data_IF_074389831794
#
_entry.id   IF_074389831794
#
_cell.length_a   1.000
_cell.length_b   1.000
_cell.length_c   1.000
_cell.angle_alpha   90.00
_cell.angle_beta   90.00
_cell.angle_gamma   90.00
#
_symmetry.space_group_name_H-M   'P 1'
#
loop_
_entity.id
_entity.type
_entity.pdbx_description
1 polymer ?
#
# COMPACT_ATOMS: atom_id res chain seq x y z
N UNK A 1 -37.84 -0.26 -57.03
CA UNK A 1 -38.31 0.24 -55.85
C UNK A 1 -37.31 1.55 -55.56
N UNK A 2 -38.14 2.50 -56.10
CA UNK A 2 -38.15 4.24 -56.09
C UNK A 2 -37.36 5.00 -54.34
N UNK A 3 -36.95 5.67 -54.26
CA UNK A 3 -37.29 6.37 -52.82
C UNK A 3 -38.21 7.48 -53.33
N UNK A 4 -38.77 8.06 -52.08
CA UNK A 4 -39.52 9.33 -52.22
C UNK A 4 -38.74 10.37 -52.02
N UNK A 5 -38.91 11.55 -52.89
CA UNK A 5 -37.76 12.71 -52.39
C UNK A 5 -38.69 13.74 -51.55
N UNK A 6 -37.94 14.55 -50.92
CA UNK A 6 -38.20 15.45 -50.07
C UNK A 6 -39.75 16.73 -50.36
N UNK A 7 -39.21 17.18 -49.19
CA UNK A 7 -40.60 18.90 -49.09
C UNK A 7 -40.36 19.41 -47.71
N UNK A 8 -39.79 20.55 -48.14
CA UNK A 8 -39.12 21.54 -46.64
C UNK A 8 -40.34 22.65 -46.36
N UNK A 9 -40.04 23.03 -44.88
CA UNK A 9 -40.93 24.39 -44.38
C UNK A 9 -40.22 24.91 -43.50
N UNK A 10 -40.02 26.65 -44.61
CA UNK A 10 -39.03 27.19 -43.66
C UNK A 10 -39.90 28.47 -42.51
N UNK A 11 -38.87 29.03 -42.50
CA UNK A 11 -39.55 30.70 -41.23
C UNK A 11 -40.21 30.67 -40.12
N UNK A 12 -38.99 30.81 -39.03
CA UNK A 12 -39.32 32.90 -39.03
C UNK A 12 -38.19 33.00 -38.17
N UNK A 13 -37.31 34.36 -38.83
CA UNK A 13 -36.64 35.12 -37.72
C UNK A 13 -36.97 36.16 -36.97
N UNK A 14 -36.41 36.66 -35.73
CA UNK A 14 -36.53 37.77 -35.16
C UNK A 14 -35.53 38.06 -34.10
N UNK A 15 -34.75 39.31 -34.53
CA UNK A 15 -33.91 40.24 -34.28
C UNK A 15 -33.65 40.92 -32.97
N UNK A 16 -32.45 40.75 -32.10
CA UNK A 16 -31.84 41.73 -31.18
C UNK A 16 -32.36 43.02 -31.22
N UNK A 17 -32.02 43.69 -30.11
CA UNK A 17 -30.40 43.95 -29.74
C UNK A 17 -29.77 44.53 -28.99
N UNK A 18 -28.29 44.68 -28.83
CA UNK A 18 -27.55 45.57 -28.08
C UNK A 18 -27.63 46.18 -27.02
N UNK A 19 -26.26 46.12 -25.81
CA UNK A 19 -25.94 47.22 -25.15
C UNK A 19 -25.39 47.56 -23.94
N UNK A 20 -24.42 47.26 -23.56
CA UNK A 20 -23.34 48.03 -22.64
C UNK A 20 -22.01 47.52 -22.15
N UNK A 21 -20.98 48.42 -22.32
CA UNK A 21 -19.45 48.38 -22.01
C UNK A 21 -19.87 48.93 -20.80
N UNK A 22 -18.90 48.71 -19.72
CA UNK A 22 -17.89 50.15 -18.93
C UNK A 22 -16.76 49.60 -18.02
N UNK A 23 -15.60 49.74 -18.39
CA UNK A 23 -14.65 49.91 -17.89
C UNK A 23 -14.10 51.03 -16.84
N UNK A 24 -12.91 50.69 -16.24
CA UNK A 24 -12.75 50.19 -14.94
C UNK A 24 -12.04 51.60 -14.12
N UNK A 25 -12.07 51.56 -12.22
CA UNK A 25 -11.37 52.12 -11.83
C UNK A 25 -10.18 51.05 -10.79
N UNK A 26 -9.25 51.90 -10.35
CA UNK A 26 -7.92 51.85 -9.92
C UNK A 26 -7.58 53.56 -9.08
N UNK A 27 -6.82 53.26 -8.27
CA UNK A 27 -6.64 52.57 -6.56
C UNK A 27 -6.38 53.48 -5.07
N UNK A 28 -6.26 52.97 -4.21
CA UNK A 28 -5.99 53.63 -3.23
C UNK A 28 -4.68 52.93 -2.38
N UNK A 29 -3.40 54.01 -2.62
CA UNK A 29 -2.19 53.59 -1.65
C UNK A 29 -2.78 53.69 0.04
N UNK A 30 -1.73 52.98 0.69
CA UNK A 30 -0.77 54.12 1.94
C UNK A 30 -0.16 52.92 2.73
N UNK A 31 1.21 53.46 2.62
CA UNK A 31 2.46 53.23 3.53
C UNK A 31 2.28 52.57 4.95
N UNK A 32 2.95 52.18 5.55
CA UNK A 32 3.81 52.45 6.96
C UNK A 32 4.66 51.75 7.41
N UNK A 33 5.42 52.44 7.78
CA UNK A 33 6.96 51.87 8.67
C UNK A 33 7.39 50.68 9.11
N UNK A 34 8.37 50.21 8.90
CA UNK A 34 9.75 48.82 9.72
C UNK A 34 10.52 50.03 10.56
N UNK A 35 10.59 49.52 12.01
CA UNK A 35 11.89 50.36 12.17
C UNK A 35 11.73 49.01 13.57
N UNK A 36 12.99 48.80 14.70
CA UNK A 36 13.06 48.10 15.58
C UNK A 36 14.00 46.93 15.30
N UNK A 37 15.15 46.89 15.18
CA UNK A 37 16.31 45.76 16.24
C UNK A 37 16.40 46.20 18.12
N UNK A 38 16.54 45.36 18.92
CA UNK A 38 16.81 45.23 19.81
C UNK A 38 17.21 44.08 20.24
N UNK A 39 18.78 44.10 20.44
CA UNK A 39 19.58 42.82 21.40
C UNK A 39 19.31 43.14 23.12
N UNK A 40 18.95 42.14 23.28
CA UNK A 40 19.98 41.82 24.93
C UNK A 40 20.04 40.19 25.51
N UNK A 41 20.96 40.45 26.18
CA UNK A 41 22.38 39.01 26.47
C UNK A 41 21.56 38.54 27.65
N UNK A 42 21.76 37.01 28.17
CA UNK A 42 21.78 36.13 28.80
C UNK A 42 23.13 36.22 30.07
N UNK A 43 21.95 36.09 31.72
CA UNK A 43 23.46 36.13 32.36
C UNK A 43 23.55 33.77 32.60
N UNK A 44 25.27 34.48 32.75
CA UNK A 44 26.02 33.09 33.68
C UNK A 44 25.21 32.85 35.08
N UNK A 45 24.96 31.57 35.42
CA UNK A 45 24.43 30.98 36.95
C UNK A 45 25.38 29.77 36.98
N UNK A 46 26.00 29.63 38.24
CA UNK A 46 26.95 28.08 38.46
C UNK A 46 26.19 28.30 39.79
N UNK A 47 26.31 26.09 40.05
CA UNK A 47 25.83 25.87 41.16
C UNK A 47 25.99 24.33 41.14
N UNK A 48 26.47 24.04 42.53
CA UNK A 48 27.39 22.25 42.45
C UNK A 48 26.24 21.80 43.24
N UNK A 49 26.88 20.47 43.07
CA UNK A 49 26.17 19.08 43.68
C UNK A 49 24.76 18.87 44.73
N UNK A 50 24.35 17.43 44.44
CA UNK A 50 23.67 16.62 45.73
C UNK A 50 22.17 16.23 45.38
N UNK A 51 22.22 15.25 45.50
CA UNK A 51 21.45 14.24 45.75
C UNK A 51 19.42 14.49 45.59
N UNK A 52 19.10 13.76 44.53
CA UNK A 52 17.53 12.77 45.08
C UNK A 52 16.49 13.44 44.24
N UNK A 53 15.68 12.97 43.33
CA UNK A 53 14.50 12.60 42.83
C UNK A 53 13.96 13.70 41.73
N UNK A 54 13.13 12.56 41.22
CA UNK A 54 11.69 13.39 40.35
C UNK A 54 12.59 14.38 38.74
N UNK A 55 11.98 13.41 37.48
CA UNK A 55 11.60 13.83 36.45
C UNK A 55 11.71 15.46 35.88
N UNK A 56 12.66 15.42 34.88
CA UNK A 56 12.87 16.97 34.18
C UNK A 56 11.52 16.89 32.93
N UNK A 57 11.27 15.73 32.53
CA UNK A 57 10.67 15.92 30.89
C UNK A 57 9.11 16.74 30.93
N UNK A 58 8.99 17.46 32.23
CA UNK A 58 7.68 18.40 32.41
C UNK A 58 7.84 19.76 31.94
N UNK A 59 9.16 19.82 32.06
CA UNK A 59 8.88 21.52 31.99
C UNK A 59 9.62 22.27 30.60
N UNK A 60 9.91 21.73 29.92
CA UNK A 60 9.74 22.33 28.15
C UNK A 60 9.29 22.66 27.04
N UNK A 61 8.22 22.54 27.44
CA UNK A 61 7.32 22.79 26.12
C UNK A 61 6.45 23.70 26.62
N UNK A 62 6.58 24.50 28.12
CA UNK A 62 5.66 25.82 28.07
C UNK A 62 6.07 27.52 26.89
N UNK A 63 6.55 26.76 26.49
CA UNK A 63 7.40 28.33 25.49
C UNK A 63 7.00 28.80 24.05
N UNK A 64 5.94 27.91 23.42
CA UNK A 64 5.40 27.76 22.09
C UNK A 64 3.91 28.07 22.25
N UNK A 65 3.98 29.38 21.69
CA UNK A 65 2.31 30.16 21.59
C UNK A 65 1.62 29.11 20.50
N UNK A 66 0.83 29.00 20.83
CA UNK A 66 -0.58 28.79 19.38
C UNK A 66 0.08 28.35 18.35
N UNK A 67 0.03 27.05 18.28
CA UNK A 67 0.61 26.32 17.07
C UNK A 67 -0.71 25.31 17.52
N UNK A 68 -0.98 24.21 16.49
CA UNK A 68 -1.97 23.47 16.76
C UNK A 68 -0.95 22.38 17.53
N UNK A 69 -2.69 21.64 18.11
CA UNK A 69 -2.36 20.26 18.74
C UNK A 69 -0.76 19.33 18.49
N UNK A 70 0.16 19.41 19.17
CA UNK A 70 1.31 19.15 19.28
C UNK A 70 1.24 17.83 20.55
N UNK A 71 -0.04 17.29 20.23
CA UNK A 71 -0.11 15.94 21.60
C UNK A 71 -0.02 14.42 20.46
N UNK A 72 -0.37 14.69 19.34
CA UNK A 72 0.44 13.41 18.46
C UNK A 72 1.89 13.06 17.91
N UNK A 73 2.61 13.76 18.34
CA UNK A 73 3.73 14.22 17.86
C UNK A 73 5.01 13.37 19.07
N UNK A 74 4.11 14.31 20.24
CA UNK A 74 4.61 13.71 21.71
C UNK A 74 4.08 12.31 21.83
N UNK A 75 3.22 12.09 21.81
CA UNK A 75 2.66 10.71 21.73
C UNK A 75 3.34 9.75 21.07
N UNK A 76 3.48 9.87 20.07
CA UNK A 76 4.46 8.77 19.48
C UNK A 76 5.84 8.95 19.89
N UNK A 77 6.44 9.96 19.89
CA UNK A 77 8.16 10.27 20.51
C UNK A 77 7.62 9.20 22.34
N UNK A 78 6.94 9.53 22.99
CA UNK A 78 6.86 9.00 24.04
C UNK A 78 6.59 7.22 24.21
N UNK A 79 5.81 6.38 22.93
CA UNK A 79 5.66 5.28 22.52
C UNK A 79 7.36 5.03 22.04
N UNK A 80 7.98 5.26 21.21
CA UNK A 80 8.98 4.70 20.52
C UNK A 80 10.55 4.89 21.47
N UNK A 81 10.22 5.98 22.69
CA UNK A 81 11.47 5.91 23.50
C UNK A 81 11.01 4.85 24.67
N UNK A 82 9.55 4.39 25.46
CA UNK A 82 9.20 3.23 25.81
C UNK A 82 9.41 2.10 25.43
N UNK A 83 9.09 1.95 23.86
CA UNK A 83 9.38 0.56 23.14
C UNK A 83 11.13 0.43 23.52
N UNK A 84 12.13 1.21 22.54
CA UNK A 84 13.91 0.99 22.95
C UNK A 84 14.09 0.84 24.15
N UNK A 85 13.08 1.81 25.10
CA UNK A 85 13.74 1.67 26.45
C UNK A 85 13.13 -0.36 27.28
N UNK A 86 12.02 -0.77 26.66
CA UNK A 86 11.89 -1.83 27.16
C UNK A 86 12.77 -3.17 26.54
N UNK A 87 13.19 -2.98 24.95
CA UNK A 87 14.44 -3.57 23.99
C UNK A 87 15.54 -3.78 24.77
N UNK A 88 16.06 -2.44 25.55
CA UNK A 88 17.32 -2.24 26.05
C UNK A 88 16.99 -3.36 27.31
N UNK A 89 16.14 -3.04 27.86
CA UNK A 89 16.24 -3.70 29.22
C UNK A 89 15.89 -5.64 29.42
N UNK A 90 15.52 -5.76 27.71
CA UNK A 90 15.81 -7.65 27.18
C UNK A 90 16.93 -7.46 26.62
N UNK A 91 18.32 -6.40 26.51
CA UNK A 91 18.87 -6.81 25.82
C UNK A 91 19.31 -6.66 24.19
N UNK A 92 18.31 -6.54 23.74
CA UNK A 92 18.51 -6.61 22.40
C UNK A 92 18.80 -5.20 21.84
N UNK A 93 18.80 -3.90 22.37
CA UNK A 93 19.56 -3.00 22.10
C UNK A 93 20.04 -2.94 22.96
N UNK A 94 21.44 -2.11 22.42
CA UNK A 94 22.56 -1.84 22.99
C UNK A 94 22.00 -0.74 23.77
N UNK A 95 22.60 0.18 25.08
CA UNK A 95 22.50 1.01 25.50
C UNK A 95 22.92 2.55 25.01
N UNK A 96 24.10 2.04 23.70
CA UNK A 96 24.58 3.69 23.49
C UNK A 96 23.43 3.46 22.45
N UNK A 97 22.63 2.61 21.75
CA UNK A 97 21.49 2.86 20.66
C UNK A 97 20.27 3.65 21.21
N UNK A 98 19.92 3.29 23.12
CA UNK A 98 18.49 3.80 23.41
C UNK A 98 19.02 5.22 23.66
N UNK A 99 20.57 5.79 24.66
CA UNK A 99 20.76 7.19 24.51
C UNK A 99 21.29 7.68 22.98
N UNK A 100 21.38 7.46 22.42
CA UNK A 100 21.05 8.30 21.10
C UNK A 100 19.53 8.25 20.52
N UNK A 101 18.51 7.67 20.75
CA UNK A 101 17.27 7.95 20.45
C UNK A 101 16.27 8.43 21.86
N UNK A 102 16.77 8.53 22.56
CA UNK A 102 16.65 9.33 23.58
C UNK A 102 16.95 11.10 23.96
N UNK A 103 18.46 11.25 23.21
CA UNK A 103 19.07 12.36 23.15
C UNK A 103 18.85 12.82 21.84
N UNK A 104 18.12 12.45 20.65
CA UNK A 104 17.12 13.01 19.54
C UNK A 104 16.04 13.46 19.91
N UNK A 105 15.15 12.40 20.49
CA UNK A 105 13.72 12.58 21.34
C UNK A 105 13.70 14.49 22.05
N UNK A 106 14.52 14.14 22.82
CA UNK A 106 14.89 15.49 24.01
C UNK A 106 15.46 16.45 23.30
N UNK A 107 15.64 16.53 22.14
CA UNK A 107 16.74 17.61 21.42
C UNK A 107 15.63 18.68 20.67
N UNK A 108 14.21 18.32 20.64
CA UNK A 108 13.71 19.59 19.90
C UNK A 108 13.76 19.95 18.19
N UNK A 109 15.03 19.36 17.76
CA UNK A 109 15.56 19.43 16.33
C UNK A 109 15.17 18.28 15.49
N UNK A 110 14.26 18.31 15.17
CA UNK A 110 13.76 18.47 13.58
C UNK A 110 13.91 16.53 12.97
N UNK A 111 12.70 16.36 12.14
CA UNK A 111 12.59 15.05 11.65
C UNK A 111 14.25 14.07 11.12
N UNK A 112 15.10 15.43 10.71
CA UNK A 112 16.07 15.24 10.06
C UNK A 112 17.23 13.67 10.82
N UNK A 113 17.44 14.30 12.25
CA UNK A 113 18.49 13.30 13.13
C UNK A 113 17.25 11.74 13.60
N UNK A 114 16.07 12.04 13.08
CA UNK A 114 15.07 10.75 13.41
C UNK A 114 15.73 10.04 12.27
N UNK A 115 15.51 10.38 10.99
CA UNK A 115 15.78 9.66 9.98
C UNK A 115 17.50 9.43 9.71
N UNK A 116 18.46 9.72 10.37
CA UNK A 116 20.06 9.53 10.89
C UNK A 116 19.80 8.36 12.15
N UNK A 117 19.18 8.49 13.09
CA UNK A 117 18.82 8.03 14.16
C UNK A 117 18.07 6.43 13.18
N UNK A 118 17.51 6.32 12.47
CA UNK A 118 16.09 5.68 11.48
C UNK A 118 17.54 4.93 10.79
N UNK A 119 18.22 5.47 10.31
CA UNK A 119 19.48 4.64 9.71
C UNK A 119 20.68 4.01 10.47
N UNK A 120 20.91 4.78 10.87
CA UNK A 120 21.39 4.19 12.28
C UNK A 120 20.91 2.99 12.76
N UNK A 121 19.77 2.82 12.83
CA UNK A 121 18.69 1.65 13.58
C UNK A 121 18.21 0.74 12.42
N UNK A 122 18.67 0.79 11.11
CA UNK A 122 18.72 -0.04 10.17
C UNK A 122 20.02 -0.62 10.07
N UNK A 123 20.95 -0.23 10.20
CA UNK A 123 22.17 -0.61 10.68
C UNK A 123 22.36 -1.78 11.55
N UNK A 124 21.63 -1.38 12.69
CA UNK A 124 21.93 -2.16 13.70
C UNK A 124 20.37 -2.87 13.77
N UNK A 125 19.60 -3.21 13.33
CA UNK A 125 18.37 -3.98 12.76
C UNK A 125 19.37 -5.19 11.50
N UNK A 126 20.05 -4.54 10.44
CA UNK A 126 20.67 -5.19 9.47
C UNK A 126 22.05 -6.40 10.46
N UNK A 127 22.22 -5.85 11.58
CA UNK A 127 22.93 -7.32 12.88
C UNK A 127 22.10 -7.62 13.72
N UNK A 128 20.85 -7.68 13.74
CA UNK A 128 20.12 -8.15 14.14
C UNK A 128 18.53 -9.30 13.94
N UNK A 129 18.16 -9.96 13.89
CA UNK A 129 16.95 -10.56 12.85
C UNK A 129 15.50 -10.61 13.56
N UNK A 130 15.37 -9.65 14.48
CA UNK A 130 13.76 -9.27 14.60
C UNK A 130 13.22 -8.03 13.96
N UNK A 131 12.79 -8.68 12.90
CA UNK A 131 11.95 -7.55 11.85
C UNK A 131 10.27 -7.00 12.85
N UNK A 132 10.52 -7.50 14.22
CA UNK A 132 9.21 -7.31 14.40
C UNK A 132 8.95 -5.25 15.47
N UNK A 133 10.21 -4.91 15.72
CA UNK A 133 10.36 -3.65 15.88
C UNK A 133 9.85 -2.36 14.87
N UNK A 134 10.37 -2.64 13.03
CA UNK A 134 9.64 -1.94 12.56
C UNK A 134 8.42 -1.81 12.26
N UNK A 135 7.55 -3.32 12.23
CA UNK A 135 5.97 -2.91 12.23
C UNK A 135 5.39 -2.19 13.30
N UNK A 136 5.96 -2.05 14.28
CA UNK A 136 4.76 -0.91 15.31
C UNK A 136 5.28 0.24 15.50
N UNK A 137 6.44 0.92 14.52
CA UNK A 137 6.38 2.31 13.81
C UNK A 137 5.92 2.66 12.77
N UNK A 138 5.07 1.70 12.01
CA UNK A 138 4.45 2.01 10.68
C UNK A 138 2.76 2.88 11.22
N UNK A 139 2.74 2.99 12.05
CA UNK A 139 1.34 3.56 12.48
C UNK A 139 0.55 4.95 12.73
N UNK A 140 2.02 5.50 12.94
CA UNK A 140 1.26 7.32 12.70
C UNK A 140 1.83 8.36 11.36
N UNK A 141 0.93 8.84 10.90
CA UNK A 141 0.57 9.50 9.88
C UNK A 141 1.90 9.91 8.73
N UNK A 142 1.95 9.43 7.79
CA UNK A 142 2.66 10.06 6.57
C UNK A 142 4.41 9.70 6.40
N UNK A 143 4.97 9.73 7.68
CA UNK A 143 6.30 8.73 8.06
C UNK A 143 6.11 7.35 8.20
N UNK A 144 5.09 6.86 8.22
CA UNK A 144 3.83 5.53 8.23
C UNK A 144 3.98 4.96 6.83
N UNK A 145 4.27 5.64 5.85
CA UNK A 145 4.79 4.81 4.64
C UNK A 145 5.83 4.80 4.48
N UNK A 146 7.03 5.56 4.57
CA UNK A 146 7.98 5.94 4.65
C UNK A 146 8.66 4.52 5.23
N UNK A 147 8.61 4.31 6.28
CA UNK A 147 8.80 3.56 7.51
C UNK A 147 8.12 2.40 6.85
N UNK A 148 7.20 2.24 6.58
CA UNK A 148 6.53 0.79 6.06
C UNK A 148 7.16 0.24 4.65
N UNK A 149 7.57 1.33 3.97
CA UNK A 149 8.41 0.93 2.48
C UNK A 149 9.86 0.73 2.93
N UNK A 150 10.64 0.99 3.52
CA UNK A 150 11.87 0.95 3.91
C UNK A 150 11.99 -0.69 4.77
N UNK A 151 10.83 -0.63 5.87
CA UNK A 151 10.27 -1.85 6.54
C UNK A 151 10.28 -3.04 4.86
N UNK A 152 9.68 -2.92 4.11
CA UNK A 152 8.89 -3.63 2.92
C UNK A 152 10.22 -3.95 2.44
N UNK A 153 11.19 -3.11 2.14
CA UNK A 153 12.75 -2.81 1.59
C UNK A 153 13.81 -3.90 2.26
N UNK A 154 13.40 -3.71 3.35
CA UNK A 154 14.68 -4.72 4.05
C UNK A 154 14.31 -5.84 4.12
N UNK A 155 12.71 -5.87 3.74
CA UNK A 155 12.35 -7.66 4.52
C UNK A 155 12.11 -8.24 3.27
N UNK A 156 12.05 -7.43 1.85
CA UNK A 156 12.21 -7.70 0.67
C UNK A 156 13.48 -9.00 0.46
N UNK A 157 14.70 -7.69 0.77
CA UNK A 157 16.11 -7.92 0.88
C UNK A 157 16.87 -8.98 1.46
N UNK A 158 15.95 -9.32 2.84
CA UNK A 158 15.77 -10.40 3.66
C UNK A 158 15.67 -12.12 3.30
N UNK A 159 13.88 -11.11 2.49
CA UNK A 159 13.18 -12.85 1.49
C UNK A 159 14.34 -13.53 0.89
N UNK A 160 15.17 -12.72 -0.07
CA UNK A 160 15.93 -12.64 -0.89
C UNK A 160 17.40 -13.54 -0.66
N UNK A 161 17.50 -13.20 0.44
CA UNK A 161 18.84 -13.64 1.05
C UNK A 161 18.98 -14.83 1.82
N UNK A 162 17.67 -14.76 2.39
CA UNK A 162 17.22 -15.89 3.40
C UNK A 162 16.56 -16.82 2.74
N UNK A 163 15.84 -16.63 2.33
CA UNK A 163 15.55 -18.13 0.98
C UNK A 163 16.26 -18.82 0.93
N UNK A 164 18.00 -18.79 0.80
CA UNK A 164 19.17 -19.48 0.06
C UNK A 164 19.77 -20.20 1.01
N UNK A 165 19.72 -19.35 2.54
CA UNK A 165 19.68 -20.04 3.70
C UNK A 165 18.84 -21.56 4.21
N UNK A 166 17.69 -21.14 4.43
CA UNK A 166 16.53 -21.50 5.27
C UNK A 166 15.98 -22.28 4.29
N UNK A 167 16.52 -22.60 2.99
CA UNK A 167 15.76 -23.99 1.92
C UNK A 167 16.43 -24.50 1.64
N UNK A 168 17.71 -24.98 2.74
CA UNK A 168 19.33 -25.85 2.75
C UNK A 168 19.31 -27.31 2.29
N UNK A 169 17.76 -27.80 2.34
CA UNK A 169 17.45 -29.04 1.73
C UNK A 169 16.57 -29.41 0.37
N UNK A 170 16.28 -28.04 0.06
CA UNK A 170 14.90 -27.14 -0.74
C UNK A 170 15.65 -26.74 -1.90
N UNK A 171 16.66 -25.57 -2.14
CA UNK A 171 17.36 -25.68 -3.06
C UNK A 171 17.60 -26.34 -4.24
N UNK A 172 17.34 -25.20 -5.67
CA UNK A 172 16.82 -26.35 -6.85
C UNK A 172 15.39 -26.66 -6.99
N UNK A 173 14.47 -26.19 -6.41
CA UNK A 173 13.02 -26.46 -6.80
C UNK A 173 12.63 -25.23 -7.57
N UNK A 174 11.83 -25.73 -8.68
CA UNK A 174 11.14 -23.97 -9.37
C UNK A 174 10.90 -23.54 -8.73
N UNK A 175 9.72 -23.56 -7.35
CA UNK A 175 9.29 -22.73 -7.23
C UNK A 175 10.31 -21.89 -5.59
N UNK A 176 10.91 -22.12 -5.22
CA UNK A 176 12.02 -21.58 -4.90
C UNK A 176 12.98 -20.79 -5.39
N UNK A 177 13.21 -21.41 -7.11
CA UNK A 177 13.73 -19.99 -7.75
C UNK A 177 12.74 -18.90 -8.13
N UNK A 178 11.44 -19.02 -8.27
CA UNK A 178 10.35 -18.45 -8.55
C UNK A 178 10.01 -17.55 -7.11
N UNK A 179 10.20 -17.97 -5.88
CA UNK A 179 10.19 -16.81 -4.65
C UNK A 179 11.44 -15.70 -4.92
N UNK A 180 12.76 -16.37 -5.32
CA UNK A 180 14.11 -15.51 -5.07
C UNK A 180 13.69 -14.49 -6.28
N UNK A 181 12.93 -14.95 -7.68
CA UNK A 181 13.06 -13.95 -8.78
C UNK A 181 11.85 -12.97 -8.20
N UNK A 182 10.51 -13.02 -7.08
CA UNK A 182 9.56 -12.42 -6.77
C UNK A 182 10.32 -11.74 -5.20
N UNK A 183 11.28 -12.08 -5.02
CA UNK A 183 12.02 -11.25 -3.81
C UNK A 183 12.73 -10.41 -4.21
N UNK A 184 13.57 -10.70 -5.20
CA UNK A 184 14.47 -9.88 -6.11
C UNK A 184 13.85 -9.10 -6.85
N UNK A 185 12.54 -8.55 -7.09
CA UNK A 185 12.20 -7.65 -8.06
C UNK A 185 11.21 -7.02 -7.18
N UNK A 186 10.52 -7.28 -6.05
CA UNK A 186 9.95 -6.41 -4.95
C UNK A 186 10.89 -5.52 -4.71
N UNK A 187 11.86 -6.33 -4.29
CA UNK A 187 13.27 -5.47 -3.40
C UNK A 187 13.80 -4.41 -4.40
N UNK A 188 13.93 -4.57 -6.03
CA UNK A 188 14.56 -3.47 -6.71
C UNK A 188 13.31 -2.40 -6.99
N UNK A 189 11.98 -2.83 -6.87
CA UNK A 189 10.97 -1.93 -6.80
C UNK A 189 10.91 -0.98 -6.03
N UNK A 190 11.05 -2.11 -4.66
CA UNK A 190 10.63 -0.94 -3.58
C UNK A 190 11.95 0.00 -2.85
N UNK A 191 12.51 -0.56 -3.40
CA UNK A 191 14.30 0.20 -3.21
C UNK A 191 14.24 1.39 -4.38
N UNK A 192 14.07 0.96 -5.74
CA UNK A 192 13.94 2.39 -6.87
C UNK A 192 12.79 3.21 -5.64
N UNK A 193 11.26 3.12 -5.48
CA UNK A 193 10.43 3.94 -4.85
C UNK A 193 10.86 4.94 -3.67
N UNK A 194 11.60 4.35 -2.72
CA UNK A 194 12.15 4.58 -1.86
C UNK A 194 13.74 5.72 -1.78
N UNK A 195 14.09 5.64 -3.12
CA UNK A 195 15.37 6.56 -3.17
C UNK A 195 14.85 7.70 -4.27
N UNK A 196 13.60 7.72 -4.40
CA UNK A 196 13.01 9.05 -4.71
C UNK A 196 12.80 10.29 -4.38
N UNK A 197 12.83 11.44 -4.59
CA UNK A 197 12.91 12.50 -3.68
C UNK A 197 11.22 12.60 -3.49
N UNK A 198 10.08 12.70 -4.46
CA UNK A 198 8.98 12.45 -4.02
C UNK A 198 8.57 11.32 -3.08
N UNK A 199 9.35 10.52 -2.18
CA UNK A 199 8.88 8.90 -1.43
C UNK A 199 7.79 9.29 -0.64
N UNK A 200 7.53 10.20 0.31
CA UNK A 200 6.73 10.18 1.03
C UNK A 200 5.24 10.92 0.58
N UNK A 201 4.89 10.99 -1.11
CA UNK A 201 3.86 10.83 -1.76
C UNK A 201 4.25 9.60 -3.33
N UNK A 202 4.58 9.13 -3.03
CA UNK A 202 4.74 8.25 -4.19
C UNK A 202 4.08 6.48 -3.92
N UNK A 203 3.93 6.26 -2.76
CA UNK A 203 3.28 5.13 -2.00
C UNK A 203 2.46 5.03 -1.12
N UNK A 204 1.85 4.55 -0.63
CA UNK A 204 0.40 4.51 0.37
C UNK A 204 1.30 3.19 1.28
N UNK A 205 0.77 3.16 2.38
CA UNK A 205 1.30 2.32 3.63
C UNK A 205 0.03 0.83 3.08
N UNK A 206 -0.47 0.84 2.13
CA UNK A 206 -1.50 -0.22 1.32
C UNK A 206 -0.44 -1.35 0.54
N UNK A 207 0.50 -0.85 -0.01
CA UNK A 207 1.25 -1.53 -0.58
C UNK A 207 2.40 -2.51 -0.27
N UNK A 208 2.83 -1.74 0.98
CA UNK A 208 4.09 -2.08 1.75
C UNK A 208 3.64 -2.87 2.76
N UNK A 209 1.90 -2.96 3.38
CA UNK A 209 1.23 -3.57 4.17
C UNK A 209 1.57 -5.06 3.53
N UNK A 210 0.94 -4.74 2.29
CA UNK A 210 0.99 -5.85 1.65
C UNK A 210 2.25 -7.50 1.47
N UNK A 211 3.46 -6.25 0.95
CA UNK A 211 4.83 -6.91 0.66
C UNK A 211 5.37 -7.52 2.16
N UNK A 212 5.24 -6.28 2.75
CA UNK A 212 5.93 -7.08 4.37
C UNK A 212 4.82 -8.26 4.87
N UNK A 213 3.78 -8.63 4.95
CA UNK A 213 2.72 -9.42 5.51
C UNK A 213 3.52 -10.82 4.23
N UNK A 214 3.57 -10.21 2.78
CA UNK A 214 4.02 -11.57 2.24
C UNK A 214 5.38 -12.03 2.30
N UNK A 215 6.52 -11.18 2.60
CA UNK A 215 7.54 -11.99 3.28
C UNK A 215 7.79 -12.72 4.78
N UNK A 216 6.73 -12.17 5.69
CA UNK A 216 6.65 -12.66 7.01
C UNK A 216 6.26 -14.26 6.74
N UNK A 217 5.78 -14.61 5.44
CA UNK A 217 4.92 -15.86 5.23
C UNK A 217 6.14 -16.12 4.44
N UNK A 218 6.80 -15.60 3.80
CA UNK A 218 8.31 -16.40 3.08
C UNK A 218 9.63 -16.87 4.31
N UNK A 219 9.52 -16.27 5.42
CA UNK A 219 10.27 -16.30 6.72
C UNK A 219 9.57 -17.91 7.37
N UNK A 220 8.17 -17.89 7.45
CA UNK A 220 7.64 -18.85 8.19
C UNK A 220 7.25 -20.16 7.23
N UNK A 221 7.75 -20.02 6.14
CA UNK A 221 7.38 -21.20 5.31
C UNK A 221 8.49 -22.55 5.77
N UNK A 222 9.43 -22.55 6.05
CA UNK A 222 9.83 -23.72 6.89
C UNK A 222 9.22 -24.37 7.63
N UNK A 223 8.29 -23.43 8.58
CA UNK A 223 7.75 -24.11 10.04
C UNK A 223 6.36 -24.17 9.70
N UNK A 224 5.85 -24.51 8.89
CA UNK A 224 4.80 -24.87 8.03
C UNK A 224 4.49 -26.00 7.95
N UNK A 225 3.40 -26.48 8.31
CA UNK A 225 3.37 -28.29 8.53
C UNK A 225 3.23 -28.94 7.16
N UNK A 226 2.60 -28.15 6.22
CA UNK A 226 3.14 -28.44 4.77
C UNK A 226 3.64 -27.66 3.95
N UNK A 227 4.77 -27.93 4.28
CA UNK A 227 6.35 -26.83 3.59
C UNK A 227 5.99 -26.54 2.05
N UNK A 228 5.16 -27.86 1.33
CA UNK A 228 5.35 -27.74 0.12
C UNK A 228 3.71 -26.40 -1.03
N UNK A 229 2.81 -27.02 -0.16
CA UNK A 229 1.81 -26.31 0.07
C UNK A 229 1.93 -24.80 0.28
N UNK A 230 3.08 -24.60 1.47
CA UNK A 230 3.72 -23.35 1.67
C UNK A 230 4.35 -22.39 0.94
N UNK A 231 4.80 -23.27 0.12
CA UNK A 231 5.93 -22.80 -1.19
C UNK A 231 4.83 -22.10 -2.40
N UNK A 232 3.82 -22.86 -2.49
CA UNK A 232 3.34 -22.27 -3.99
C UNK A 232 2.03 -21.50 -3.70
N UNK A 233 1.69 -21.37 -2.12
CA UNK A 233 0.99 -20.27 -1.81
C UNK A 233 1.70 -18.98 -1.65
N UNK A 234 2.82 -19.08 -1.42
CA UNK A 234 3.66 -17.83 -1.19
C UNK A 234 4.20 -17.18 -2.43
N UNK A 235 4.58 -18.25 -3.77
CA UNK A 235 5.01 -17.63 -5.33
C UNK A 235 3.46 -17.20 -5.72
N UNK A 236 2.30 -17.51 -5.35
CA UNK A 236 1.06 -16.76 -5.57
C UNK A 236 0.76 -15.41 -4.85
N UNK A 237 0.95 -15.71 -3.61
CA UNK A 237 0.93 -14.26 -2.58
C UNK A 237 1.93 -13.64 -2.90
N UNK A 238 3.39 -13.38 -3.49
CA UNK A 238 4.14 -12.33 -3.35
C UNK A 238 3.80 -11.91 -4.97
N UNK A 239 3.24 -12.60 -5.93
CA UNK A 239 2.39 -11.73 -6.94
C UNK A 239 1.69 -10.80 -6.93
N UNK A 240 0.79 -11.40 -6.64
CA UNK A 240 -0.25 -10.77 -5.71
C UNK A 240 0.13 -9.34 -4.84
N UNK A 241 1.18 -9.60 -3.85
CA UNK A 241 1.70 -8.42 -3.28
C UNK A 241 2.57 -7.43 -4.33
N UNK A 242 3.79 -7.97 -5.17
CA UNK A 242 3.90 -7.03 -5.82
C UNK A 242 2.74 -6.43 -7.01
N UNK A 243 1.95 -7.02 -7.54
CA UNK A 243 0.54 -6.61 -8.10
C UNK A 243 0.21 -5.27 -7.19
N UNK A 244 -0.25 -5.57 -6.09
CA UNK A 244 -0.56 -4.43 -5.03
C UNK A 244 0.19 -3.24 -5.04
N UNK A 245 1.84 -3.39 -4.42
CA UNK A 245 2.39 -2.44 -4.73
C UNK A 245 2.61 -1.84 -5.69
N UNK A 246 2.85 -2.28 -7.10
CA UNK A 246 2.71 -1.89 -8.47
C UNK A 246 1.82 -1.00 -8.20
N UNK A 247 0.63 -1.22 -8.30
CA UNK A 247 -0.80 -0.49 -8.28
C UNK A 247 -0.79 0.79 -7.83
N UNK A 248 -0.42 0.63 -5.99
CA UNK A 248 -0.36 1.75 -5.17
C UNK A 248 0.45 2.67 -5.32
N UNK A 249 1.68 2.07 -5.98
CA UNK A 249 2.75 3.15 -6.51
C UNK A 249 2.74 3.94 -8.30
N UNK A 250 1.19 3.51 -8.76
CA UNK A 250 0.89 4.34 -9.96
C UNK A 250 -0.45 4.82 -9.21
N UNK A 251 -1.16 4.94 -8.41
CA UNK A 251 -2.46 5.63 -8.32
C UNK A 251 -1.91 6.61 -7.14
N UNK A 252 -1.00 7.03 -6.74
CA UNK A 252 -0.38 7.97 -6.03
C UNK A 252 -1.01 9.40 -6.48
N UNK A 253 -1.84 10.32 -5.80
CA UNK A 253 -1.83 11.59 -6.52
C UNK A 253 -0.71 12.56 -6.54
N UNK A 254 -0.87 13.74 -7.20
CA UNK A 254 0.75 14.88 -7.31
C UNK A 254 1.70 15.18 -7.18
N UNK A 255 2.32 13.39 -8.22
CA UNK A 255 3.44 13.19 -8.65
C UNK A 255 3.60 14.01 -10.26
N UNK A 256 4.80 14.35 -10.27
CA UNK A 256 5.11 15.08 -11.88
C UNK A 256 5.16 13.92 -13.21
N UNK A 257 4.64 14.55 -13.84
CA UNK A 257 4.44 13.33 -15.40
C UNK A 257 5.91 12.50 -15.56
N UNK A 258 6.56 13.62 -15.50
CA UNK A 258 8.23 11.90 -15.72
C UNK A 258 8.29 11.28 -14.60
N UNK A 259 8.06 11.82 -13.22
CA UNK A 259 8.36 10.23 -12.26
C UNK A 259 7.36 9.53 -12.60
N UNK A 260 5.89 10.16 -12.72
CA UNK A 260 4.73 8.65 -13.22
C UNK A 260 5.21 7.72 -14.61
N UNK A 261 5.66 8.59 -15.29
CA UNK A 261 6.48 7.79 -16.62
C UNK A 261 7.08 6.70 -16.49
N UNK A 262 8.54 7.12 -15.27
CA UNK A 262 9.86 6.69 -14.73
C UNK A 262 9.00 5.30 -13.85
N UNK A 263 8.24 5.68 -13.22
CA UNK A 263 7.16 4.50 -12.28
C UNK A 263 6.90 3.36 -12.53
N UNK A 264 5.91 4.38 -14.20
CA UNK A 264 5.49 2.87 -14.73
C UNK A 264 6.26 1.84 -15.70
N UNK A 265 7.77 2.40 -16.08
CA UNK A 265 8.33 1.83 -16.98
C UNK A 265 9.05 0.69 -15.50
N UNK A 266 9.58 1.18 -14.63
CA UNK A 266 9.89 0.32 -13.38
C UNK A 266 9.11 -0.74 -13.15
N UNK A 267 7.38 -0.36 -12.99
CA UNK A 267 6.73 -0.97 -12.78
C UNK A 267 6.45 -2.29 -14.03
N UNK A 268 6.54 -1.81 -15.06
CA UNK A 268 6.44 -2.56 -16.37
C UNK A 268 7.58 -3.79 -16.09
N UNK A 269 8.49 -3.27 -16.47
CA UNK A 269 10.00 -4.05 -15.64
C UNK A 269 10.24 -5.35 -15.25
N UNK A 270 9.81 -4.73 -13.51
CA UNK A 270 9.94 -5.45 -12.66
C UNK A 270 8.82 -5.98 -11.62
N UNK A 271 7.42 -5.91 -12.56
CA UNK A 271 5.86 -6.85 -12.37
C UNK A 271 5.52 -7.50 -13.12
N UNK A 272 5.11 -6.62 -14.18
CA UNK A 272 3.95 -7.23 -15.67
C UNK A 272 4.81 -7.66 -16.53
N UNK A 273 6.30 -7.27 -16.81
CA UNK A 273 6.96 -8.20 -18.21
C UNK A 273 7.07 -9.94 -17.40
N UNK A 274 7.70 -10.03 -16.28
CA UNK A 274 7.93 -11.52 -15.81
C UNK A 274 6.64 -12.17 -15.56
N UNK A 275 5.68 -11.44 -14.94
CA UNK A 275 4.60 -11.79 -14.65
C UNK A 275 3.79 -12.31 -15.73
N UNK A 276 3.68 -11.50 -16.71
CA UNK A 276 3.13 -11.79 -18.35
C UNK A 276 3.69 -13.37 -19.10
N UNK A 277 5.18 -13.12 -18.65
CA UNK A 277 6.26 -14.18 -19.36
C UNK A 277 5.86 -15.86 -18.33
N UNK A 278 5.24 -15.70 -16.91
CA UNK A 278 4.73 -16.51 -16.42
C UNK A 278 3.63 -17.54 -16.43
N UNK A 279 2.55 -15.99 -16.84
CA UNK A 279 0.88 -16.07 -16.47
C UNK A 279 0.30 -17.65 -17.19
N UNK A 280 0.59 -17.70 -18.57
CA UNK A 280 0.20 -18.30 -19.00
C UNK A 280 0.03 -20.40 -18.64
N UNK A 281 1.22 -20.64 -17.67
CA UNK A 281 1.12 -21.43 -16.60
C UNK A 281 0.33 -21.76 -15.32
N UNK A 282 -0.34 -20.82 -15.04
CA UNK A 282 -1.40 -20.90 -14.07
C UNK A 282 -2.61 -20.21 -14.49
N UNK A 283 -2.84 -19.69 -15.89
CA UNK A 283 -3.81 -19.10 -16.55
C UNK A 283 -4.97 -19.90 -16.78
N UNK A 284 -4.77 -20.93 -17.16
CA UNK A 284 -5.44 -22.67 -17.82
C UNK A 284 -6.09 -23.09 -16.70
N UNK A 285 -5.27 -23.32 -15.31
CA UNK A 285 -5.71 -24.19 -14.46
C UNK A 285 -6.89 -23.18 -13.49
N UNK A 286 -6.66 -21.78 -13.83
CA UNK A 286 -7.29 -20.61 -12.79
C UNK A 286 -8.70 -20.45 -13.66
N UNK A 287 -8.65 -20.53 -14.91
CA UNK A 287 -9.31 -20.11 -15.68
C UNK A 287 -10.83 -21.35 -15.45
N UNK A 288 -10.36 -22.59 -15.77
CA UNK A 288 -10.73 -23.87 -15.46
C UNK A 288 -11.36 -23.64 -13.91
N UNK A 289 -10.54 -23.72 -12.59
CA UNK A 289 -10.84 -23.37 -11.55
C UNK A 289 -12.37 -22.64 -11.15
N UNK A 290 -11.72 -21.26 -11.90
CA UNK A 290 -13.08 -20.25 -12.07
C UNK A 290 -14.21 -20.87 -12.55
N UNK A 291 -14.41 -21.55 -13.65
CA UNK A 291 -15.39 -21.71 -14.71
C UNK A 291 -15.95 -22.61 -13.92
N UNK A 292 -15.50 -23.68 -12.90
CA UNK A 292 -16.64 -24.51 -12.21
C UNK A 292 -17.39 -23.82 -10.96
N UNK A 293 -16.94 -22.68 -10.46
CA UNK A 293 -17.71 -21.72 -10.07
C UNK A 293 -18.71 -21.01 -10.34
N UNK A 294 -18.14 -20.17 -11.50
CA UNK A 294 -18.98 -19.51 -12.51
C UNK A 294 -18.51 -19.43 -14.31
N UNK A 295 -19.32 -20.05 -14.89
CA UNK A 295 -18.77 -20.67 -16.30
C UNK A 295 -18.93 -18.97 -16.85
N UNK A 296 -19.23 -17.91 -16.69
CA UNK A 296 -19.19 -16.81 -17.35
C UNK A 296 -18.04 -15.74 -16.95
N UNK A 297 -16.96 -16.07 -15.87
CA UNK A 297 -15.96 -15.25 -15.16
C UNK A 297 -15.11 -15.24 -15.87
N UNK A 298 -14.76 -16.29 -16.40
CA UNK A 298 -13.46 -17.06 -17.31
C UNK A 298 -13.44 -15.84 -18.96
N UNK A 299 -14.87 -15.73 -19.61
CA UNK A 299 -14.81 -14.69 -20.12
C UNK A 299 -14.29 -13.41 -19.98
N UNK A 300 -15.20 -13.07 -19.05
CA UNK A 300 -14.75 -11.43 -18.22
C UNK A 300 -13.21 -11.37 -17.81
N UNK A 301 -12.64 -12.30 -17.80
CA UNK A 301 -11.05 -12.17 -17.51
C UNK A 301 -10.10 -11.97 -18.30
N UNK A 302 -10.40 -13.08 -19.32
CA UNK A 302 -9.51 -13.02 -20.47
C UNK A 302 -10.33 -11.71 -21.73
N UNK A 303 -11.79 -10.88 -21.48
CA UNK A 303 -12.34 -9.70 -21.91
C UNK A 303 -11.12 -8.99 -21.35
N UNK A 304 -11.26 -8.65 -20.40
CA UNK A 304 -9.99 -7.57 -19.27
C UNK A 304 -8.59 -7.52 -20.05
N UNK A 305 -8.00 -8.77 -20.04
CA UNK A 305 -6.63 -8.97 -20.96
C UNK A 305 -6.52 -8.36 -22.25
N UNK A 306 -7.80 -8.88 -23.08
CA UNK A 306 -7.73 -8.24 -24.89
C UNK A 306 -8.34 -7.04 -24.59
N UNK A 307 -8.85 -6.32 -23.86
CA UNK A 307 -8.86 -4.31 -23.91
C UNK A 307 -7.65 -3.83 -23.45
N UNK A 308 -6.90 -4.83 -22.42
CA UNK A 308 -5.60 -3.80 -22.16
C UNK A 308 -4.62 -3.98 -23.36
N UNK A 309 -4.67 -4.93 -24.21
CA UNK A 309 -3.93 -5.18 -25.75
C UNK A 309 -4.13 -3.76 -26.60
N UNK A 310 -5.34 -2.89 -26.41
CA UNK A 310 -6.31 -1.97 -27.11
C UNK A 310 -5.37 -0.83 -26.85
N UNK A 311 -4.97 -0.51 -25.57
CA UNK A 311 -4.05 0.75 -25.18
C UNK A 311 -4.79 1.83 -24.87
N UNK A 312 -6.45 2.10 -25.03
CA UNK A 312 -7.11 3.12 -24.75
C UNK A 312 -7.76 3.42 -23.39
N UNK A 313 -7.90 4.92 -22.99
CA UNK A 313 -8.57 4.88 -21.83
C UNK A 313 -10.36 4.18 -21.32
N UNK A 314 -11.14 3.85 -22.44
CA UNK A 314 -11.90 3.21 -22.71
C UNK A 314 -11.94 1.75 -21.93
N UNK A 315 -10.79 1.44 -22.91
CA UNK A 315 -10.61 -0.02 -22.84
C UNK A 315 -9.81 -0.36 -21.45
N UNK A 316 -9.29 0.64 -20.85
CA UNK A 316 -8.30 -0.01 -19.31
C UNK A 316 -9.39 0.77 -18.68
N UNK A 317 -10.46 1.63 -18.65
CA UNK A 317 -11.44 1.50 -17.75
C UNK A 317 -12.52 0.16 -17.59
N UNK A 318 -12.88 -0.24 -19.24
CA UNK A 318 -13.30 -1.74 -19.10
C UNK A 318 -12.52 -2.54 -18.76
N UNK A 319 -11.62 -3.19 -18.80
CA UNK A 319 -10.99 -3.95 -18.01
C UNK A 319 -10.65 -3.73 -16.55
N UNK A 320 -10.26 -2.45 -16.06
CA UNK A 320 -10.21 -2.50 -14.91
C UNK A 320 -11.64 -2.88 -14.06
N UNK A 321 -12.70 -2.14 -14.32
CA UNK A 321 -14.43 -2.49 -13.88
C UNK A 321 -14.31 -4.52 -14.48
N UNK A 322 -14.01 -5.05 -15.10
CA UNK A 322 -13.87 -6.65 -15.64
C UNK A 322 -12.81 -7.16 -14.23
N UNK A 323 -11.99 -7.14 -13.94
CA UNK A 323 -10.67 -7.45 -12.90
C UNK A 323 -11.66 -7.29 -11.34
N UNK A 324 -12.63 -6.14 -11.24
CA UNK A 324 -13.37 -6.25 -10.02
C UNK A 324 -14.55 -6.94 -10.59
N UNK A 325 -14.91 -6.99 -10.80
CA UNK A 325 -16.00 -7.91 -11.01
C UNK A 325 -15.86 -9.13 -11.04
N UNK A 326 -14.78 -9.53 -11.97
CA UNK A 326 -14.13 -10.92 -11.51
C UNK A 326 -13.62 -11.91 -10.20
N UNK A 327 -13.31 -10.79 -9.52
CA UNK A 327 -12.89 -11.15 -8.21
C UNK A 327 -14.46 -11.02 -7.46
N UNK A 328 -15.17 -9.76 -7.37
CA UNK A 328 -16.62 -9.98 -7.25
C UNK A 328 -17.00 -11.22 -7.14
N UNK A 329 -17.54 -11.82 -8.02
CA UNK A 329 -18.25 -12.76 -8.63
C UNK A 329 -17.72 -13.99 -7.84
N UNK A 330 -15.97 -14.30 -8.01
CA UNK A 330 -15.36 -15.29 -7.67
C UNK A 330 -15.62 -15.52 -6.14
N UNK A 331 -15.63 -14.80 -5.53
CA UNK A 331 -15.54 -14.83 -4.08
C UNK A 331 -16.94 -14.64 -4.01
N UNK A 332 -18.37 -14.47 -4.92
CA UNK A 332 -19.44 -14.57 -3.94
C UNK A 332 -19.90 -15.78 -4.18
N UNK A 333 -19.12 -16.93 -4.99
CA UNK A 333 -19.69 -18.10 -6.34
C UNK A 333 -18.70 -19.41 -4.86
N UNK A 334 -17.59 -19.25 -4.62
CA UNK A 334 -16.97 -19.39 -4.03
C UNK A 334 -17.03 -19.98 -2.48
N UNK A 335 -17.61 -18.69 -1.82
CA UNK A 335 -17.89 -18.56 -0.66
C UNK A 335 -19.27 -17.47 -0.37
N UNK A 336 -20.09 -18.36 -0.58
CA UNK A 336 -21.88 -18.13 -0.50
C UNK A 336 -22.41 -17.46 0.44
N UNK A 337 -22.82 -16.35 0.78
CA UNK A 337 -23.27 -15.46 1.92
C UNK A 337 -23.98 -16.40 3.18
N UNK A 338 -24.68 -17.33 2.70
CA UNK A 338 -25.30 -18.32 3.74
C UNK A 338 -24.18 -19.16 4.51
N UNK A 339 -23.53 -19.80 3.45
CA UNK A 339 -22.32 -20.49 4.34
C UNK A 339 -21.25 -19.66 4.95
N UNK A 340 -21.01 -18.65 4.59
CA UNK A 340 -20.24 -17.85 4.93
C UNK A 340 -20.79 -17.66 6.72
N UNK A 341 -21.74 -17.14 6.49
CA UNK A 341 -22.53 -16.89 8.00
C UNK A 341 -22.31 -17.73 8.88
N UNK A 342 -23.17 -19.04 8.66
CA UNK A 342 -23.50 -19.92 8.97
C UNK A 342 -22.05 -20.57 9.89
N UNK A 343 -21.03 -20.45 8.77
CA UNK A 343 -19.72 -20.53 9.29
C UNK A 343 -19.24 -19.53 10.63
N UNK A 344 -19.34 -18.62 10.54
CA UNK A 344 -19.24 -17.19 11.25
C UNK A 344 -19.28 -17.32 12.78
N UNK A 345 -21.16 -17.84 12.22
CA UNK A 345 -21.52 -18.23 13.77
C UNK A 345 -21.48 -19.57 14.45
N UNK A 346 -21.01 -20.51 13.53
CA UNK A 346 -20.20 -21.71 14.65
C UNK A 346 -18.86 -21.62 14.80
N UNK A 347 -18.53 -20.91 14.68
CA UNK A 347 -17.25 -20.49 15.54
C UNK A 347 -17.07 -19.45 16.63
N UNK A 348 -18.30 -18.92 16.52
CA UNK A 348 -18.72 -18.38 17.72
C UNK A 348 -18.02 -16.69 17.84
N UNK A 349 -17.69 -16.20 16.77
CA UNK A 349 -16.98 -15.12 16.25
C UNK A 349 -17.76 -13.89 16.74
N UNK A 350 -17.17 -12.61 16.80
CA UNK A 350 -18.23 -11.71 17.23
C UNK A 350 -18.77 -10.80 16.62
N UNK A 351 -19.88 -10.88 16.13
CA UNK A 351 -21.25 -10.45 15.27
C UNK A 351 -20.49 -8.58 14.66
N UNK A 352 -19.79 -8.53 15.52
CA UNK A 352 -19.10 -6.77 15.17
C UNK A 352 -18.36 -7.03 13.95
N UNK A 353 -17.51 -7.96 13.94
CA UNK A 353 -16.57 -8.64 12.25
C UNK A 353 -17.39 -8.14 11.23
N UNK A 354 -18.63 -8.07 11.25
CA UNK A 354 -19.57 -7.60 9.98
C UNK A 354 -20.42 -6.82 9.70
N UNK A 355 -21.64 -7.39 11.31
CA UNK A 355 -22.92 -6.33 11.02
C UNK A 355 -22.46 -4.54 11.08
N UNK A 356 -20.90 -4.56 11.75
CA UNK A 356 -20.42 -2.59 11.71
C UNK A 356 -19.87 -2.16 10.35
N UNK A 357 -19.89 -3.48 9.49
CA UNK A 357 -19.24 -2.97 8.65
C UNK A 357 -20.14 -2.08 7.27
N UNK A 358 -21.23 -3.07 7.27
CA UNK A 358 -22.61 -2.35 6.70
C UNK A 358 -23.75 -2.82 7.03
N UNK A 359 -24.46 -2.37 7.83
CA UNK A 359 -25.46 -2.53 8.59
C UNK A 359 -26.53 -2.35 7.41
N UNK A 360 -26.98 -1.58 5.97
CA UNK A 360 -27.40 -1.59 5.17
C UNK A 360 -27.51 -2.96 4.22
N UNK A 361 -26.59 -3.98 4.48
CA UNK A 361 -26.67 -4.79 3.23
C UNK A 361 -26.49 -6.17 3.99
N UNK A 362 -26.43 -6.13 4.62
CA UNK A 362 -26.06 -7.63 5.21
C UNK A 362 -25.37 -8.54 4.27
N UNK A 363 -24.51 -8.38 3.80
CA UNK A 363 -24.03 -9.21 2.96
C UNK A 363 -22.04 -9.60 3.91
N UNK A 364 -22.00 -10.50 4.16
CA UNK A 364 -20.39 -10.73 3.96
C UNK A 364 -19.25 -9.94 3.35
N UNK A 365 -18.41 -8.86 4.11
CA UNK A 365 -17.39 -8.58 3.21
C UNK A 365 -16.44 -9.44 2.77
N UNK A 366 -15.34 -9.05 2.25
CA UNK A 366 -14.59 -9.72 0.94
C UNK A 366 -13.49 -10.41 1.93
N UNK A 367 -13.37 -9.49 2.89
CA UNK A 367 -11.99 -10.07 3.94
C UNK A 367 -12.48 -11.58 4.65
N UNK A 368 -14.48 -11.39 5.04
CA UNK A 368 -14.74 -12.48 5.81
C UNK A 368 -14.52 -13.84 4.99
N UNK A 369 -15.07 -13.74 3.62
CA UNK A 369 -15.20 -14.66 2.67
C UNK A 369 -13.87 -15.40 2.21
N UNK A 370 -13.12 -14.18 2.10
CA UNK A 370 -11.21 -15.06 2.27
C UNK A 370 -11.39 -15.26 3.31
N UNK A 371 -11.16 -15.18 4.44
CA UNK A 371 -11.29 -16.08 5.66
C UNK A 371 -11.66 -17.28 6.04
N UNK A 372 -13.14 -17.84 5.02
CA UNK A 372 -13.77 -18.80 5.29
C UNK A 372 -13.08 -19.61 3.82
N UNK A 373 -13.23 -19.05 2.74
CA UNK A 373 -11.92 -19.68 1.79
C UNK A 373 -10.62 -20.54 2.34
N UNK A 374 -10.28 -20.02 3.44
CA UNK A 374 -8.48 -20.51 4.08
C UNK A 374 -9.11 -20.65 5.47
N UNK A 375 -10.28 -21.45 5.44
CA UNK A 375 -10.11 -21.83 7.08
C UNK A 375 -9.65 -23.09 7.44
N UNK A 376 -8.86 -23.84 6.26
CA UNK A 376 -8.51 -24.99 6.65
C UNK A 376 -6.61 -24.43 6.26
N UNK A 377 -6.53 -23.43 6.30
CA UNK A 377 -5.41 -22.46 5.64
C UNK A 377 -4.92 -21.67 6.99
N UNK A 378 -5.20 -21.78 8.29
CA UNK A 378 -5.07 -20.54 9.29
C UNK A 378 -3.66 -19.77 8.65
N UNK A 379 -2.60 -20.05 8.53
CA UNK A 379 -1.27 -20.02 8.66
C UNK A 379 -1.20 -18.77 7.62
N UNK A 380 -2.15 -19.15 6.44
CA UNK A 380 -1.75 -18.64 5.41
C UNK A 380 -3.08 -17.46 5.25
N UNK A 381 -4.19 -17.68 6.33
CA UNK A 381 -5.29 -16.52 5.89
C UNK A 381 -5.52 -15.12 6.18
N UNK A 382 -4.20 -15.14 7.28
CA UNK A 382 -3.80 -13.57 7.56
C UNK A 382 -3.36 -12.91 6.48
N UNK A 383 -2.16 -13.45 5.54
CA UNK A 383 -1.98 -12.74 4.61
C UNK A 383 -3.12 -12.58 3.57
N UNK A 384 -4.24 -13.42 3.01
CA UNK A 384 -4.85 -13.42 2.25
C UNK A 384 -5.68 -12.29 2.45
N UNK A 385 -6.06 -12.03 3.64
CA UNK A 385 -7.41 -11.18 4.16
C UNK A 385 -6.08 -9.82 4.00
N UNK A 386 -5.51 -9.29 3.90
CA UNK A 386 -4.64 -8.13 3.95
C UNK A 386 -4.31 -7.91 2.39
N UNK A 387 -3.95 -9.03 1.47
CA UNK A 387 -4.08 -8.73 0.21
C UNK A 387 -5.41 -8.03 -0.27
N UNK A 388 -6.88 -8.83 -0.39
CA UNK A 388 -7.89 -8.53 -0.55
C UNK A 388 -8.59 -6.98 0.32
N UNK A 389 -7.98 -7.08 1.50
CA UNK A 389 -8.89 -5.32 1.83
C UNK A 389 -7.86 -4.42 1.32
N UNK A 390 -6.14 -4.92 0.91
CA UNK A 390 -5.54 -3.71 -0.21
C UNK A 390 -5.80 -3.48 -1.17
N UNK A 391 -6.47 -4.81 -1.96
CA UNK A 391 -7.14 -4.79 -3.40
C UNK A 391 -8.55 -3.69 -3.44
N UNK A 392 -9.23 -3.64 -2.28
CA UNK A 392 -10.28 -2.98 -2.29
C UNK A 392 -10.38 -1.70 -1.82
N UNK A 393 -9.00 -1.23 -0.97
CA UNK A 393 -8.94 0.30 -0.77
C UNK A 393 -8.30 1.05 -1.88
N UNK A 394 -7.33 0.09 -3.03
CA UNK A 394 -6.67 0.51 -3.96
C UNK A 394 -7.60 0.51 -5.08
N UNK A 395 -8.36 -0.34 -5.52
CA UNK A 395 -9.80 -0.51 -6.36
C UNK A 395 -10.30 0.89 -5.92
N UNK A 396 -10.79 1.52 -5.39
CA UNK A 396 -11.62 2.67 -4.91
C UNK A 396 -10.91 3.88 -5.52
N UNK A 397 -9.33 3.92 -5.83
CA UNK A 397 -8.12 5.01 -6.45
C UNK A 397 -8.22 4.89 -7.39
N UNK A 398 -8.06 3.22 -8.18
CA UNK A 398 -8.36 3.02 -9.49
C UNK A 398 -9.50 3.79 -10.12
N UNK A 399 -10.70 3.67 -9.35
CA UNK A 399 -11.71 4.12 -10.13
C UNK A 399 -11.92 5.25 -10.28
N UNK A 400 -11.32 6.12 -9.17
CA UNK A 400 -11.58 7.66 -9.32
C UNK A 400 -10.41 8.10 -10.33
N UNK A 401 -9.17 7.58 -10.65
CA UNK A 401 -8.10 7.93 -11.30
C UNK A 401 -8.45 7.72 -13.05
N UNK A 402 -9.42 6.61 -13.09
CA UNK A 402 -9.92 6.25 -14.15
C UNK A 402 -11.50 6.59 -14.76
N UNK A 403 -11.78 7.31 -13.91
CA UNK A 403 -12.82 8.31 -14.49
C UNK A 403 -12.51 9.94 -14.55
N UNK A 404 -11.23 10.17 -14.32
CA UNK A 404 -11.01 11.33 -14.39
C UNK A 404 -10.54 11.39 -15.74
N UNK A 405 -9.90 10.81 -16.39
CA UNK A 405 -8.71 10.48 -17.63
C UNK A 405 -9.68 11.05 -19.06
N UNK A 406 -9.12 11.94 -19.78
CA UNK A 406 -9.96 11.77 -21.02
C UNK A 406 -8.55 11.17 -22.18
N UNK A 407 -7.78 10.73 -21.67
CA UNK A 407 -6.88 10.39 -22.88
C UNK A 407 -5.75 9.34 -21.65
N UNK A 408 -5.79 7.69 -21.60
CA UNK A 408 -5.08 7.01 -20.94
C UNK A 408 -3.14 7.23 -21.12
N UNK A 409 -3.13 7.65 -20.72
CA UNK A 409 -1.70 7.39 -19.88
C UNK A 409 -0.57 5.56 -20.13
N UNK A 410 0.24 6.02 -20.41
CA UNK A 410 1.32 4.45 -19.61
C UNK A 410 0.96 3.90 -18.22
N UNK A 411 0.95 5.32 -17.51
CA UNK A 411 0.84 4.78 -16.36
C UNK A 411 -0.78 4.31 -15.90
N UNK A 412 -1.33 4.53 -16.51
CA UNK A 412 -2.91 4.35 -16.60
C UNK A 412 -3.16 2.97 -16.76
N UNK A 413 -2.26 2.24 -18.11
CA UNK A 413 -2.57 0.95 -18.67
C UNK A 413 -2.10 0.12 -17.51
N UNK A 414 -0.72 0.82 -17.52
CA UNK A 414 0.27 -0.13 -16.50
C UNK A 414 -0.69 -0.16 -14.76
N UNK A 415 -0.65 0.69 -14.22
CA UNK A 415 -2.10 0.44 -13.39
C UNK A 415 -3.30 -0.57 -13.75
N UNK A 416 -4.01 -0.48 -14.69
CA UNK A 416 -4.95 -1.65 -14.75
C UNK A 416 -4.06 -2.93 -15.17
N UNK A 417 -3.28 -3.10 -15.44
CA UNK A 417 -2.21 -4.54 -15.67
C UNK A 417 -2.17 -5.05 -14.02
N UNK A 418 -1.45 -4.11 -13.22
CA UNK A 418 -1.08 -4.56 -12.19
C UNK A 418 -1.95 -5.01 -11.10
N UNK A 419 -3.56 -4.16 -11.63
CA UNK A 419 -5.03 -4.82 -10.66
C UNK A 419 -5.43 -6.37 -11.26
N UNK A 420 -5.20 -6.04 -12.40
CA UNK A 420 -5.35 -7.28 -13.31
C UNK A 420 -4.46 -8.95 -13.06
N UNK A 421 -3.16 -8.34 -12.75
CA UNK A 421 -2.13 -9.51 -12.14
C UNK A 421 -2.55 -9.55 -11.02
N UNK A 422 -2.89 -8.60 -10.02
CA UNK A 422 -3.33 -8.64 -8.52
C UNK A 422 -4.63 -10.08 -8.66
N UNK A 423 -5.40 -9.58 -9.26
CA UNK A 423 -6.89 -10.33 -9.31
C UNK A 423 -6.39 -11.91 -9.97
N UNK A 424 -5.88 -12.18 -10.70
CA UNK A 424 -5.42 -13.39 -11.07
C UNK A 424 -4.22 -14.58 -10.28
N UNK A 425 -3.38 -13.85 -9.52
CA UNK A 425 -2.66 -13.96 -8.50
C UNK A 425 -3.66 -14.51 -7.50
N UNK A 426 -4.18 -13.37 -6.72
CA UNK A 426 -5.05 -13.40 -5.59
C UNK A 426 -5.83 -14.93 -6.00
N UNK A 427 -6.73 -14.96 -6.89
CA UNK A 427 -7.32 -15.94 -7.12
C UNK A 427 -6.62 -17.52 -7.46
N UNK A 428 -5.39 -17.50 -7.53
CA UNK A 428 -4.83 -18.37 -7.58
C UNK A 428 -4.37 -19.48 -6.50
N UNK A 429 -4.53 -17.93 -5.42
CA UNK A 429 -3.56 -18.52 -4.40
C UNK A 429 -4.76 -19.07 -3.64
N UNK A 430 -6.33 -18.47 -3.89
CA UNK A 430 -7.24 -18.99 -3.17
C UNK A 430 -8.32 -20.44 -3.69
N UNK A 431 -8.08 -20.82 -4.84
CA UNK A 431 -8.36 -21.39 -5.69
C UNK A 431 -7.96 -23.02 -6.07
N UNK A 432 -6.59 -22.59 -6.14
CA UNK A 432 -5.93 -23.37 -7.21
C UNK A 432 -5.12 -24.62 -5.83
N UNK A 433 -5.66 -26.12 -6.18
CA UNK A 433 -4.97 -27.14 -4.52
C UNK A 433 -3.29 -26.61 -4.83
N UNK A 434 -3.06 -27.00 -3.55
CA UNK A 434 -1.96 -27.40 -3.19
C UNK A 434 -1.43 -28.60 -4.21
#
# INVERSE_FOLDING_TARGET
MEPPESGPGDNADESKPAGRTKQPDEPKRSNVERSGIVSTRFPVLNMSEGVGAGWPLLNLWSGVGNVADVSPVRDSILRITSTAQGLTEQGILSSKVFVGIETAASSGKGLARIFDSMNSLQAAVDATPEVNVLNALAGASGVSSIVAWQNATSVANFAALGLKSATGGLAGTRLVDQLHEIAGRASVLTSWAAHQEAFPGLMSSAGAKAVAGWSDLVFRVPELPDHDAGLRYSVTAGSTALGLASADLLTTDDTDVALQHEAAEQVQREALQPWEAGRLQVAADLRSAIGQLDPTTPELLDGAWDDLLRQGPAAAVKAANCAIEVLDRVLRAAAPDQLVVAWHRSENRSVREWEDVDPMRGRPPHSMRVRYLMRDRVDMSSLAVIHVETFVALRSRVRGKLQAIKHASHGDVATVRSLTMTVESLLAGLLLPE
#
